data_IF_065045809817
#
_entry.id   IF_065045809817
#
_cell.length_a   1.000
_cell.length_b   1.000
_cell.length_c   1.000
_cell.angle_alpha   90.00
_cell.angle_beta   90.00
_cell.angle_gamma   90.00
#
_symmetry.space_group_name_H-M   'P 1'
#
loop_
_entity.id
_entity.type
_entity.pdbx_description
1 polymer ?
#
# COMPACT_ATOMS: atom_id res chain seq x y z
N UNK A 1 17.74 -2.74 -4.96
CA UNK A 1 16.37 -2.95 -5.63
C UNK A 1 15.30 -2.34 -4.58
N UNK A 2 14.76 -1.37 -4.84
CA UNK A 2 13.66 -0.80 -3.70
C UNK A 2 12.91 -1.30 -3.07
N UNK A 3 12.27 -1.49 -1.68
CA UNK A 3 11.25 -2.50 -1.50
C UNK A 3 10.51 -1.38 -0.37
N UNK A 4 9.15 -1.78 -0.91
CA UNK A 4 8.09 -0.45 -0.37
C UNK A 4 6.95 -1.56 0.69
N UNK A 5 7.07 -1.46 1.84
CA UNK A 5 5.71 -2.09 2.66
C UNK A 5 4.75 -1.27 2.48
N UNK A 6 3.04 -1.84 1.58
CA UNK A 6 2.55 -0.85 2.01
C UNK A 6 1.52 -1.78 2.49
N UNK A 7 0.28 -1.06 3.09
CA UNK A 7 -0.87 -1.40 3.92
C UNK A 7 -1.86 -0.88 2.74
N UNK A 8 -2.97 -1.82 2.30
CA UNK A 8 -3.90 -1.95 1.84
C UNK A 8 -5.32 -1.41 2.45
N UNK A 9 -5.99 -0.75 2.88
CA UNK A 9 -7.32 -0.74 3.72
C UNK A 9 -8.69 -0.65 2.58
N UNK A 10 -9.91 -1.49 3.46
CA UNK A 10 -11.24 -0.88 2.83
C UNK A 10 -11.53 -0.06 3.45
N UNK A 11 -11.97 0.98 2.63
CA UNK A 11 -12.70 2.44 3.07
C UNK A 11 -13.86 2.89 2.55
N UNK A 12 -14.28 2.36 3.69
CA UNK A 12 -15.95 2.97 3.42
C UNK A 12 -16.50 3.54 4.80
N UNK A 13 -16.76 4.87 5.20
CA UNK A 13 -16.99 5.49 6.26
C UNK A 13 -18.30 4.55 6.62
N UNK A 14 -18.72 3.81 6.11
CA UNK A 14 -20.72 3.52 6.43
C UNK A 14 -20.28 1.67 6.45
N UNK A 15 -19.02 1.40 6.13
CA UNK A 15 -18.84 -0.21 6.42
C UNK A 15 -18.10 -0.60 7.46
N UNK A 16 -19.21 -0.09 8.29
CA UNK A 16 -18.51 -0.97 10.10
C UNK A 16 -18.83 -2.48 9.75
N UNK A 17 -19.09 -2.89 8.49
CA UNK A 17 -18.94 -5.00 8.74
C UNK A 17 -17.79 -5.06 8.75
N UNK A 18 -16.97 -5.58 9.76
CA UNK A 18 -16.11 -6.19 10.52
C UNK A 18 -15.92 -7.69 9.03
N UNK A 19 -15.11 -6.94 8.31
CA UNK A 19 -15.25 -8.45 7.17
C UNK A 19 -13.79 -9.11 6.82
N UNK A 20 -14.30 -9.94 7.27
CA UNK A 20 -12.89 -10.86 7.39
C UNK A 20 -12.20 -11.31 6.30
N UNK A 21 -11.08 -10.74 5.33
CA UNK A 21 -10.66 -11.52 4.18
C UNK A 21 -9.76 -12.32 4.46
N UNK A 22 -9.78 -13.44 5.56
CA UNK A 22 -8.51 -14.60 5.88
C UNK A 22 -9.50 -15.35 5.57
N UNK A 23 -10.98 -15.35 5.38
CA UNK A 23 -11.53 -16.44 4.80
C UNK A 23 -12.38 -16.71 3.82
N UNK A 24 -13.48 -17.59 3.39
CA UNK A 24 -13.97 -17.86 2.47
C UNK A 24 -15.34 -16.93 2.75
N UNK A 25 -15.94 -16.27 1.73
CA UNK A 25 -17.23 -15.67 2.12
C UNK A 25 -18.55 -17.01 2.03
N UNK A 26 -18.89 -16.93 3.19
CA UNK A 26 -19.90 -17.94 3.29
C UNK A 26 -21.13 -17.46 2.49
N UNK A 27 -21.58 -16.31 2.02
CA UNK A 27 -22.80 -15.84 1.51
C UNK A 27 -22.29 -16.00 0.28
N UNK A 28 -21.09 -15.67 -0.64
CA UNK A 28 -20.53 -15.56 -2.17
C UNK A 28 -19.92 -16.64 -2.54
N UNK A 29 -19.34 -17.57 -1.71
CA UNK A 29 -18.65 -18.40 -1.92
C UNK A 29 -17.16 -18.17 -2.22
N UNK A 30 -17.03 -16.97 -2.22
CA UNK A 30 -15.61 -15.92 -2.28
C UNK A 30 -14.52 -16.44 -2.13
N UNK A 31 -13.15 -17.30 -2.79
CA UNK A 31 -12.16 -17.37 -1.93
C UNK A 31 -11.25 -15.88 -1.82
N UNK A 32 -11.46 -15.43 -0.53
CA UNK A 32 -10.51 -14.10 -0.70
C UNK A 32 -9.57 -13.96 -0.70
N UNK A 33 -8.60 -14.62 0.29
CA UNK A 33 -7.10 -15.75 0.63
C UNK A 33 -6.21 -15.40 -0.90
N UNK A 34 -7.45 -16.63 -1.49
CA UNK A 34 -6.64 -16.80 -3.60
C UNK A 34 -6.33 -15.64 -4.25
N UNK A 35 -7.97 -14.81 -4.20
CA UNK A 35 -7.75 -13.69 -5.34
C UNK A 35 -6.94 -12.72 -4.87
N UNK A 36 -6.69 -12.44 -3.25
CA UNK A 36 -6.11 -11.48 -3.34
C UNK A 36 -3.87 -11.96 -3.36
N UNK A 37 -3.85 -12.77 -2.76
CA UNK A 37 -2.72 -13.60 -2.27
C UNK A 37 -2.28 -14.18 -3.24
N UNK A 38 -2.61 -14.84 -4.61
CA UNK A 38 -2.66 -15.19 -5.86
C UNK A 38 -3.35 -14.48 -7.24
N UNK A 39 -4.50 -14.68 -7.49
CA UNK A 39 -4.56 -14.27 -8.37
C UNK A 39 -4.51 -12.90 -8.78
N UNK A 40 -4.34 -11.93 -7.79
CA UNK A 40 -4.21 -10.49 -7.81
C UNK A 40 -2.43 -10.41 -7.90
N UNK A 41 -2.22 -10.72 -7.24
CA UNK A 41 -0.34 -11.03 -7.55
C UNK A 41 0.07 -11.27 -8.80
N UNK A 42 -0.39 -12.18 -9.29
CA UNK A 42 0.27 -12.86 -10.56
C UNK A 42 -0.54 -11.96 -11.82
N UNK A 43 -1.79 -11.33 -11.25
CA UNK A 43 -1.74 -10.44 -12.50
C UNK A 43 -1.10 -9.10 -12.69
N UNK A 44 -0.45 -8.56 -11.47
CA UNK A 44 -0.11 -7.34 -11.13
C UNK A 44 1.18 -7.86 -12.20
N UNK A 45 2.10 -8.65 -11.75
CA UNK A 45 3.41 -8.82 -11.64
C UNK A 45 3.61 -9.12 -13.12
N UNK A 46 2.21 -9.82 -14.06
CA UNK A 46 2.22 -9.77 -15.43
C UNK A 46 2.23 -8.95 -16.29
N UNK A 47 1.23 -7.84 -15.37
CA UNK A 47 0.77 -6.45 -16.03
C UNK A 47 2.48 -5.41 -16.17
N UNK A 48 3.24 -6.05 -14.97
CA UNK A 48 4.33 -4.74 -14.72
C UNK A 48 5.40 -5.48 -15.31
N UNK A 49 5.44 -6.69 -15.70
CA UNK A 49 6.29 -7.03 -16.39
C UNK A 49 6.73 -6.20 -18.26
N UNK A 50 5.24 -5.43 -18.50
CA UNK A 50 5.46 -4.77 -19.35
C UNK A 50 6.12 -3.13 -19.40
N UNK A 51 6.08 -2.73 -18.30
CA UNK A 51 6.35 -1.33 -18.09
C UNK A 51 8.00 -1.59 -17.78
N UNK A 52 8.35 -0.30 -18.16
CA UNK A 52 9.69 0.29 -18.47
C UNK A 52 10.69 0.16 -16.94
N UNK A 53 9.97 0.24 -15.91
CA UNK A 53 10.10 0.72 -14.51
C UNK A 53 9.75 -0.27 -14.15
N UNK A 54 10.66 -2.06 -13.63
CA UNK A 54 10.22 -2.65 -13.20
C UNK A 54 9.91 -3.00 -11.79
N UNK A 55 8.41 -3.71 -11.78
CA UNK A 55 8.09 -3.84 -10.23
C UNK A 55 7.28 -5.01 -9.93
N UNK A 56 7.66 -5.44 -8.76
CA UNK A 56 6.84 -6.82 -8.33
C UNK A 56 6.29 -6.97 -7.21
N UNK A 57 5.66 -7.40 -6.80
CA UNK A 57 4.41 -7.52 -5.38
C UNK A 57 5.26 -9.08 -5.47
N UNK A 58 6.64 -9.06 -3.97
CA UNK A 58 6.97 -10.13 -3.67
C UNK A 58 6.61 -10.93 -2.57
N UNK A 59 5.36 -10.08 -2.10
CA UNK A 59 5.30 -10.99 -0.48
C UNK A 59 3.66 -9.92 -0.54
N UNK A 60 2.05 -10.79 -0.18
CA UNK A 60 1.26 -10.18 -0.19
C UNK A 60 0.67 -11.15 1.37
N UNK A 61 0.38 -10.59 1.72
CA UNK A 61 -0.82 -11.19 3.40
C UNK A 61 -1.78 -10.43 3.87
N UNK A 62 -2.78 -10.95 3.76
CA UNK A 62 -4.29 -10.15 4.94
C UNK A 62 -3.90 -10.51 6.54
N UNK A 63 -4.51 -9.61 7.46
CA UNK A 63 -4.33 -9.45 8.65
C UNK A 63 -5.20 -8.97 9.06
N UNK A 64 -6.32 -9.81 10.03
CA UNK A 64 -7.66 -9.82 10.20
C UNK A 64 -7.69 -8.85 12.07
N UNK A 65 -7.23 -7.67 12.28
CA UNK A 65 -7.59 -7.27 13.78
C UNK A 65 -8.62 -6.68 14.19
N UNK A 66 -8.72 -6.68 15.54
CA UNK A 66 -10.00 -6.25 15.58
C UNK A 66 -11.24 -5.79 14.67
N UNK A 67 -12.01 -6.48 13.98
CA UNK A 67 -12.69 -6.00 12.92
C UNK A 67 -12.60 -5.32 12.18
N UNK A 68 -11.12 -5.08 11.73
CA UNK A 68 -10.76 -4.85 10.38
C UNK A 68 -9.58 -5.47 9.38
N UNK A 69 -9.98 -5.93 8.62
CA UNK A 69 -8.53 -7.02 7.37
C UNK A 69 -7.85 -5.44 6.78
N UNK A 70 -6.55 -5.90 7.03
CA UNK A 70 -5.48 -5.04 6.07
C UNK A 70 -5.03 -5.80 5.30
N UNK A 71 -4.50 -5.68 4.07
CA UNK A 71 -4.01 -6.28 3.12
C UNK A 71 -2.89 -5.63 2.98
N UNK A 72 -1.61 -6.69 3.14
CA UNK A 72 -0.01 -6.03 2.91
C UNK A 72 0.44 -6.41 2.14
N UNK A 73 1.04 -5.30 1.16
CA UNK A 73 2.05 -5.89 0.13
C UNK A 73 3.59 -5.39 0.22
N UNK A 74 4.36 -6.16 0.17
CA UNK A 74 5.48 -6.23 -0.05
C UNK A 74 5.57 -5.83 -1.56
N UNK A 75 6.15 -4.50 -1.84
CA UNK A 75 6.52 -4.27 -3.75
C UNK A 75 7.97 -3.82 -3.46
N UNK A 76 8.62 -4.30 -4.87
CA UNK A 76 9.79 -4.31 -4.81
C UNK A 76 9.89 -3.65 -6.60
N UNK A 77 10.85 -2.32 -6.60
CA UNK A 77 11.08 -1.66 -7.56
C UNK A 77 12.25 -2.02 -8.05
N UNK A 78 12.55 -2.06 -9.50
CA UNK A 78 14.12 -1.60 -9.95
C UNK A 78 14.72 0.08 -9.36
N UNK A 79 13.55 1.17 -9.62
CA UNK A 79 13.64 2.42 -9.58
C UNK A 79 12.88 3.15 -7.94
N UNK A 80 13.05 3.96 -7.54
CA UNK A 80 12.48 5.50 -6.80
C UNK A 80 10.99 5.16 -7.14
N UNK A 81 10.43 5.14 -6.40
CA UNK A 81 8.93 4.92 -6.62
C UNK A 81 8.34 6.37 -5.64
N UNK A 82 8.13 7.62 -6.29
CA UNK A 82 7.53 8.76 -5.86
C UNK A 82 6.05 8.28 -4.95
N UNK A 83 5.43 7.31 -5.54
CA UNK A 83 3.92 7.23 -5.00
C UNK A 83 3.86 5.63 -5.13
N UNK A 84 4.77 5.29 -3.81
CA UNK A 84 4.26 3.69 -4.25
C UNK A 84 2.90 2.83 -4.08
N UNK A 85 2.24 3.57 -3.86
CA UNK A 85 0.67 3.05 -3.53
C UNK A 85 0.17 3.33 -5.02
N UNK A 86 0.52 4.39 -5.93
CA UNK A 86 0.14 4.18 -7.03
C UNK A 86 0.56 3.33 -7.90
N UNK A 87 1.66 2.92 -7.81
CA UNK A 87 2.24 1.67 -8.34
C UNK A 87 1.16 0.58 -8.37
N UNK A 88 0.43 0.26 -6.61
CA UNK A 88 -0.83 -0.41 -6.77
C UNK A 88 -1.89 -0.46 -7.22
N UNK A 89 -2.46 0.17 -8.40
CA UNK A 89 -3.56 0.82 -8.96
C UNK A 89 -4.33 -0.59 -9.77
N UNK A 90 -2.91 -0.64 -10.18
CA UNK A 90 -3.94 -2.60 -11.30
C UNK A 90 -3.74 -3.68 -10.11
N UNK A 91 -2.70 -3.54 -9.08
CA UNK A 91 -3.99 -4.66 -8.16
C UNK A 91 -4.94 -4.40 -7.65
N UNK A 92 -5.09 -3.03 -7.14
CA UNK A 92 -6.51 -2.24 -6.75
C UNK A 92 -7.81 -2.55 -7.64
N UNK A 93 -7.70 -1.93 -9.13
CA UNK A 93 -8.51 -2.20 -10.17
C UNK A 93 -9.37 -4.04 -10.32
N UNK A 94 -8.05 -4.50 -10.14
CA UNK A 94 -8.60 -5.77 -10.28
C UNK A 94 -9.31 -6.41 -9.32
N UNK A 95 -8.84 -6.59 -7.92
CA UNK A 95 -9.76 -6.64 -6.65
C UNK A 95 -11.23 -5.98 -7.04
N UNK A 96 -11.32 -4.73 -7.09
CA UNK A 96 -12.38 -3.51 -7.38
C UNK A 96 -13.14 -4.39 -8.01
N UNK A 97 -12.70 -4.72 -9.04
CA UNK A 97 -13.84 -5.28 -10.16
C UNK A 97 -14.15 -6.63 -10.17
N UNK A 98 -13.31 -7.48 -9.53
CA UNK A 98 -13.62 -9.08 -8.79
C UNK A 98 -13.97 -9.25 -7.78
N UNK A 99 -13.03 -10.13 -7.17
CA UNK A 99 -13.61 -10.96 -5.80
C UNK A 99 -14.20 -9.64 -4.83
N UNK A 100 -13.64 -8.32 -4.67
CA UNK A 100 -14.09 -7.33 -3.75
C UNK A 100 -15.32 -6.39 -4.39
N UNK A 101 -15.77 -6.59 -5.64
CA UNK A 101 -16.40 -5.69 -6.09
C UNK A 101 -17.70 -5.31 -5.17
N UNK A 102 -18.66 -6.36 -4.43
CA UNK A 102 -19.65 -6.59 -3.32
C UNK A 102 -19.12 -5.36 -2.45
N UNK A 103 -17.53 -5.35 -2.35
CA UNK A 103 -17.67 -4.70 -0.90
C UNK A 103 -16.91 -3.44 -1.40
N UNK A 104 -16.44 -2.91 -2.51
CA UNK A 104 -16.08 -1.82 -3.15
C UNK A 104 -17.12 -0.99 -3.98
N UNK A 105 -18.63 -0.44 -3.10
CA UNK A 105 -19.18 -0.04 -4.08
C UNK A 105 -19.41 1.30 -4.88
N UNK A 106 -18.04 1.86 -4.32
CA UNK A 106 -17.63 3.32 -4.45
C UNK A 106 -16.36 3.95 -5.34
N UNK A 107 -16.12 3.21 -6.14
CA UNK A 107 -14.86 3.48 -6.75
C UNK A 107 -13.54 4.11 -6.24
N UNK A 108 -13.32 3.94 -4.71
CA UNK A 108 -12.39 4.09 -3.85
C UNK A 108 -12.05 2.96 -2.67
N UNK A 109 -11.25 2.07 -3.60
CA UNK A 109 -10.35 1.38 -3.03
C UNK A 109 -9.33 1.74 -2.69
N UNK A 110 -8.53 2.24 -1.96
CA UNK A 110 -7.08 3.03 -1.35
C UNK A 110 -7.48 4.66 -1.23
N UNK A 111 -8.48 5.03 -0.37
CA UNK A 111 -8.05 6.48 0.23
C UNK A 111 -7.22 6.80 1.64
N UNK A 112 -6.77 5.57 2.29
CA UNK A 112 -5.74 6.02 2.91
C UNK A 112 -4.81 4.66 3.21
N UNK A 113 -3.33 4.78 2.49
CA UNK A 113 -2.52 4.01 2.67
C UNK A 113 -1.78 4.43 3.39
N UNK A 114 -1.07 3.42 4.67
CA UNK A 114 -0.04 3.74 5.30
C UNK A 114 1.42 3.58 4.50
N UNK A 115 2.29 4.17 3.93
CA UNK A 115 3.45 3.28 3.21
C UNK A 115 4.52 3.85 4.32
N UNK A 116 5.10 2.36 4.27
CA UNK A 116 6.54 2.13 5.25
C UNK A 116 7.84 1.78 4.02
N UNK A 117 8.34 3.02 3.72
CA UNK A 117 9.40 2.81 2.81
C UNK A 117 10.26 1.72 3.67
N UNK A 118 11.05 0.56 3.23
CA UNK A 118 12.24 0.10 3.89
C UNK A 118 13.29 -0.40 2.80
N UNK A 119 14.08 0.97 3.03
CA UNK A 119 15.30 1.07 1.94
C UNK A 119 16.19 -0.27 2.41
N UNK A 120 16.62 -1.30 1.39
CA UNK A 120 17.31 -2.22 1.56
C UNK A 120 18.66 -1.63 1.58
N UNK A 121 19.09 -0.67 0.78
CA UNK A 121 20.61 -0.21 0.79
C UNK A 121 20.69 1.16 2.19
N UNK A 122 21.35 0.74 3.04
CA UNK A 122 21.83 1.67 4.28
C UNK A 122 22.16 3.05 3.63
N UNK A 123 21.74 3.37 1.75
CA UNK A 123 22.56 4.44 1.68
C UNK A 123 21.47 5.69 2.09
N UNK A 124 22.23 6.04 2.59
CA UNK A 124 21.57 6.80 3.64
C UNK A 124 20.84 8.19 2.26
N UNK A 125 19.23 7.92 2.39
CA UNK A 125 18.25 9.11 1.66
C UNK A 125 18.92 10.42 1.14
N UNK A 126 19.24 10.68 0.57
CA UNK A 126 19.57 12.03 0.45
C UNK A 126 19.25 13.08 0.99
N UNK A 127 19.77 14.23 1.55
CA UNK A 127 19.00 15.61 1.65
C UNK A 127 17.70 15.69 1.33
N UNK A 128 18.30 15.73 -0.15
CA UNK A 128 16.90 16.22 -1.33
C UNK A 128 15.75 15.44 -1.90
N UNK A 129 16.37 13.80 -1.45
CA UNK A 129 15.45 12.92 -1.79
C UNK A 129 14.48 13.37 -0.27
N UNK A 130 14.64 13.09 1.26
CA UNK A 130 14.02 13.48 2.53
C UNK A 130 13.28 14.84 1.76
N UNK A 131 13.98 16.29 1.57
CA UNK A 131 13.70 17.18 1.19
C UNK A 131 12.03 17.30 0.18
N UNK A 132 12.12 16.34 -0.87
CA UNK A 132 11.38 16.17 -1.85
C UNK A 132 10.16 15.35 -1.30
N UNK A 133 10.08 14.65 -0.24
CA UNK A 133 9.29 13.67 0.28
C UNK A 133 8.92 14.49 1.37
N UNK A 134 9.47 15.55 2.17
CA UNK A 134 9.02 16.64 2.42
C UNK A 134 8.08 17.51 2.35
N UNK A 135 8.62 18.19 1.23
CA UNK A 135 7.82 19.24 0.58
C UNK A 135 6.38 18.45 0.04
N UNK A 136 6.16 17.38 -0.61
CA UNK A 136 5.22 17.16 -1.20
C UNK A 136 4.22 16.74 0.37
N UNK A 137 4.60 15.76 1.06
CA UNK A 137 3.73 16.07 2.54
C UNK A 137 3.33 17.22 2.74
N UNK A 138 3.98 18.14 3.42
CA UNK A 138 3.19 19.47 3.88
C UNK A 138 2.12 20.37 2.79
N UNK A 139 1.87 19.53 1.42
CA UNK A 139 1.15 20.07 0.18
C UNK A 139 -0.06 19.74 0.09
N UNK A 140 0.18 18.45 0.67
CA UNK A 140 -1.98 17.74 0.76
C UNK A 140 -2.25 18.28 2.34
N UNK A 141 -1.71 19.15 2.92
CA UNK A 141 -2.10 19.28 4.21
C UNK A 141 -3.11 18.29 5.09
N UNK A 142 -3.43 16.93 4.81
CA UNK A 142 -3.90 15.99 5.54
C UNK A 142 -3.54 15.64 6.71
N UNK A 143 -4.66 14.73 7.55
CA UNK A 143 -3.98 14.80 9.32
C UNK A 143 -3.00 13.40 9.00
N UNK A 144 -2.86 12.87 8.11
CA UNK A 144 -2.15 11.67 8.04
C UNK A 144 -0.69 12.38 7.17
N UNK A 145 -0.57 12.88 6.78
CA UNK A 145 0.76 14.09 6.33
C UNK A 145 1.14 14.77 7.62
N UNK A 146 0.23 14.97 8.17
CA UNK A 146 0.98 16.00 9.55
C UNK A 146 2.03 14.55 10.67
N UNK A 147 1.20 13.60 10.36
CA UNK A 147 1.61 12.39 11.25
C UNK A 147 3.18 12.11 10.39
N UNK A 148 3.03 12.06 9.13
CA UNK A 148 4.19 11.43 7.92
C UNK A 148 5.27 12.48 8.84
N UNK A 149 4.82 14.18 8.70
CA UNK A 149 5.78 15.09 8.63
C UNK A 149 6.52 15.05 10.21
N UNK A 150 5.66 15.36 11.11
CA UNK A 150 5.97 14.77 12.74
C UNK A 150 7.49 13.41 12.51
N UNK A 151 6.97 12.29 12.21
CA UNK A 151 8.30 11.21 12.18
C UNK A 151 9.31 11.64 11.20
N UNK A 152 9.79 12.53 10.20
CA UNK A 152 10.53 13.19 9.20
C UNK A 152 11.53 13.73 10.34
N UNK A 153 10.54 14.81 11.39
CA UNK A 153 11.45 15.59 11.96
C UNK A 153 12.04 15.10 13.14
N UNK A 154 11.24 13.77 13.76
CA UNK A 154 11.77 13.02 14.83
C UNK A 154 13.67 12.49 13.92
N UNK A 155 13.31 12.09 12.68
CA UNK A 155 14.19 11.44 12.17
C UNK A 155 15.82 12.55 12.16
N UNK A 156 15.34 13.59 11.94
CA UNK A 156 15.82 14.76 11.47
C UNK A 156 16.64 14.92 12.99
N UNK A 157 15.89 15.42 13.91
CA UNK A 157 16.43 15.77 15.46
C UNK A 157 17.23 15.01 15.69
N UNK A 158 17.02 13.87 15.67
CA UNK A 158 17.87 12.62 16.17
C UNK A 158 19.52 12.29 14.85
N UNK A 159 19.41 12.45 13.75
CA UNK A 159 20.65 12.72 13.09
C UNK A 159 21.20 13.86 13.52
N UNK A 160 20.85 15.18 13.97
CA UNK A 160 21.66 16.32 14.14
C UNK A 160 21.78 16.47 15.82
N UNK A 161 21.40 15.19 16.89
CA UNK A 161 21.65 15.48 18.28
C UNK A 161 22.99 14.52 18.48
N UNK A 162 24.23 13.92 17.73
CA UNK A 162 25.44 13.84 17.72
C UNK A 162 26.19 14.62 17.26
#
# INVERSE_FOLDING_TARGET
MYKYNLSLWLSDETLRKSIDLTQIDKETGVDYPKAIKVDAVEHYNEVSKRSRNFKAITDCDIVYMSGVSEIRVTLESEAVLNIPNRALKVFSSFLANGALSDLVRYNSLFRGSSEKVESSTQDELSNEDLLTILIRCAFRNSKEDKKLLDSVKEVVKSQYQD
#
